data_IF_365063461513
#
_entry.id   IF_365063461513
#
_cell.length_a   1.000
_cell.length_b   1.000
_cell.length_c   1.000
_cell.angle_alpha   90.00
_cell.angle_beta   90.00
_cell.angle_gamma   90.00
#
_symmetry.space_group_name_H-M   'P 1'
#
loop_
_entity.id
_entity.type
_entity.pdbx_description
1 polymer ?
#
# COMPACT_ATOMS: atom_id res chain seq x y z
N UNK A 1 -40.54 9.57 20.88
CA UNK A 1 -41.27 9.27 19.99
C UNK A 1 -41.55 10.11 19.12
N UNK A 2 -41.76 10.38 17.71
CA UNK A 2 -40.36 10.01 16.88
C UNK A 2 -40.49 11.65 15.63
N UNK A 3 -39.78 12.11 15.84
CA UNK A 3 -38.90 12.81 14.24
C UNK A 3 -39.73 13.07 12.91
N UNK A 4 -39.60 14.14 12.68
CA UNK A 4 -39.09 14.70 11.62
C UNK A 4 -39.42 16.08 11.20
N UNK A 5 -38.42 16.98 11.04
CA UNK A 5 -38.52 18.40 10.64
C UNK A 5 -37.79 18.36 9.27
N UNK A 6 -37.86 18.75 8.57
CA UNK A 6 -37.61 18.93 6.85
C UNK A 6 -37.93 19.91 6.78
N UNK A 7 -36.48 21.08 6.03
CA UNK A 7 -37.14 22.20 5.86
C UNK A 7 -35.30 22.40 4.87
N UNK A 8 -35.78 23.45 3.86
CA UNK A 8 -34.74 24.18 2.86
C UNK A 8 -34.74 23.44 1.86
N UNK A 9 -35.82 23.84 0.84
CA UNK A 9 -35.76 25.17 -0.19
C UNK A 9 -35.24 25.21 -1.51
N UNK A 10 -36.34 25.61 -2.34
CA UNK A 10 -36.27 25.19 -3.96
C UNK A 10 -34.65 26.36 -4.37
N UNK A 11 -34.62 26.21 -5.32
CA UNK A 11 -34.05 26.73 -6.53
C UNK A 11 -33.41 27.88 -6.72
N UNK A 12 -32.37 28.14 -7.70
CA UNK A 12 -31.79 29.10 -8.04
C UNK A 12 -30.69 28.62 -9.69
N UNK A 13 -31.08 28.83 -10.81
CA UNK A 13 -30.69 28.53 -11.72
C UNK A 13 -29.59 29.99 -12.04
N UNK A 14 -28.79 29.70 -13.51
CA UNK A 14 -28.29 29.98 -14.42
C UNK A 14 -27.16 31.29 -14.09
N UNK A 15 -25.71 31.17 -14.24
CA UNK A 15 -24.84 31.83 -15.11
C UNK A 15 -23.89 31.01 -15.54
N UNK A 16 -24.08 31.45 -16.82
CA UNK A 16 -22.94 31.03 -18.11
C UNK A 16 -21.86 32.09 -18.23
N UNK A 17 -20.53 31.56 -18.08
CA UNK A 17 -19.70 32.10 -18.79
C UNK A 17 -18.94 31.54 -20.37
N UNK A 18 -19.01 32.14 -21.57
CA UNK A 18 -18.18 31.84 -22.50
C UNK A 18 -17.08 32.99 -22.34
N UNK A 19 -16.00 32.10 -22.67
CA UNK A 19 -14.21 33.00 -23.24
C UNK A 19 -13.95 32.15 -23.75
N UNK A 20 -12.93 32.82 -24.77
CA UNK A 20 -12.51 32.10 -26.41
C UNK A 20 -10.98 32.62 -25.84
N UNK A 21 -10.29 30.63 -26.41
CA UNK A 21 -9.28 30.95 -27.11
C UNK A 21 -7.63 31.81 -26.57
N UNK A 22 -6.96 31.47 -26.24
CA UNK A 22 -5.23 31.61 -26.92
C UNK A 22 -4.29 31.70 -25.99
N UNK A 23 -3.58 30.24 -26.54
CA UNK A 23 -2.29 30.36 -26.05
C UNK A 23 -0.94 30.16 -26.42
N UNK A 24 -0.57 31.44 -27.66
CA UNK A 24 0.56 31.42 -28.31
C UNK A 24 1.58 30.77 -27.68
N UNK A 25 2.24 30.11 -28.13
CA UNK A 25 4.04 29.71 -28.12
C UNK A 25 4.58 31.22 -27.27
N UNK A 26 5.19 30.76 -26.48
CA UNK A 26 6.27 31.75 -26.36
C UNK A 26 7.35 31.35 -26.52
N UNK A 27 8.77 31.26 -26.88
CA UNK A 27 9.82 31.05 -27.49
C UNK A 27 11.04 31.83 -26.28
N UNK A 28 11.42 30.89 -25.69
CA UNK A 28 12.80 30.72 -24.91
C UNK A 28 14.06 31.36 -25.35
N UNK A 29 14.45 32.74 -25.25
CA UNK A 29 15.59 33.10 -25.31
C UNK A 29 16.93 31.89 -24.79
N UNK A 30 17.38 31.89 -25.47
CA UNK A 30 18.89 31.22 -26.11
C UNK A 30 19.84 32.04 -25.04
N UNK A 31 20.40 31.07 -24.16
CA UNK A 31 21.54 31.03 -23.59
C UNK A 31 23.14 31.11 -24.22
N UNK A 32 23.58 32.32 -24.36
CA UNK A 32 25.21 32.18 -24.68
C UNK A 32 26.26 31.42 -23.80
N UNK A 33 26.23 29.57 -24.02
CA UNK A 33 27.63 29.18 -22.93
C UNK A 33 28.88 29.45 -23.84
N UNK A 34 29.76 30.45 -23.40
CA UNK A 34 31.09 30.80 -24.03
C UNK A 34 32.13 29.85 -23.54
N UNK A 35 32.66 28.81 -24.93
CA UNK A 35 33.79 28.18 -24.61
C UNK A 35 34.77 28.95 -24.38
N UNK A 36 35.76 28.40 -22.96
CA UNK A 36 37.19 28.30 -23.10
C UNK A 36 38.24 27.18 -22.87
N UNK A 37 39.01 27.14 -23.37
CA UNK A 37 39.95 26.25 -23.22
C UNK A 37 40.68 25.83 -22.27
N UNK A 38 41.61 24.83 -21.75
CA UNK A 38 42.28 24.14 -21.05
C UNK A 38 44.01 24.60 -20.75
N UNK A 39 44.91 24.21 -19.60
CA UNK A 39 45.85 24.22 -19.79
C UNK A 39 46.11 22.69 -19.47
N UNK A 40 47.19 22.02 -19.81
CA UNK A 40 47.99 20.79 -19.54
C UNK A 40 48.53 20.86 -18.68
N UNK A 41 49.24 20.16 -17.62
CA UNK A 41 50.37 20.07 -16.67
C UNK A 41 50.42 18.69 -16.21
N UNK A 42 51.36 17.78 -16.20
CA UNK A 42 52.25 16.55 -16.97
C UNK A 42 52.18 15.99 -15.74
N UNK A 43 51.86 14.08 -15.99
CA UNK A 43 52.45 13.01 -15.69
C UNK A 43 53.53 12.98 -14.41
N UNK A 44 52.78 12.16 -13.83
CA UNK A 44 54.31 10.86 -13.21
C UNK A 44 53.02 10.08 -12.92
N UNK A 45 54.09 8.19 -13.12
CA UNK A 45 53.57 7.21 -13.57
C UNK A 45 53.77 6.34 -11.87
N UNK A 46 53.42 6.17 -11.32
CA UNK A 46 53.86 4.44 -9.92
C UNK A 46 52.77 3.96 -9.97
N UNK A 47 53.44 2.66 -10.04
CA UNK A 47 53.37 1.25 -9.15
C UNK A 47 52.03 0.76 -9.07
N UNK A 48 51.57 -0.18 -9.85
CA UNK A 48 50.84 -1.25 -8.66
C UNK A 48 51.52 -2.03 -8.13
N UNK A 49 51.24 -2.71 -6.95
CA UNK A 49 51.11 -4.45 -7.34
C UNK A 49 49.74 -4.63 -6.60
N UNK A 50 48.89 -5.97 -6.87
CA UNK A 50 48.76 -6.87 -6.19
C UNK A 50 46.82 -6.45 -6.07
N UNK A 51 46.25 -6.60 -7.05
CA UNK A 51 44.52 -7.07 -6.65
C UNK A 51 44.44 -8.36 -5.68
N UNK A 52 43.56 -7.20 -4.43
CA UNK A 52 43.00 -8.82 -3.88
C UNK A 52 42.04 -7.59 -3.42
N UNK A 53 41.13 -8.78 -4.05
CA UNK A 53 39.26 -8.16 -4.53
C UNK A 53 38.94 -7.51 -2.94
N UNK A 54 38.42 -7.07 -2.16
CA UNK A 54 37.85 -6.98 -1.04
C UNK A 54 36.96 -6.14 -1.89
N UNK A 55 35.43 -7.34 -1.96
CA UNK A 55 34.24 -7.51 -2.40
C UNK A 55 33.48 -5.57 -1.37
N UNK A 56 33.43 -5.20 -1.83
CA UNK A 56 31.90 -3.99 -1.18
C UNK A 56 31.09 -4.51 -1.32
N UNK A 57 30.20 -5.41 -0.47
CA UNK A 57 28.96 -5.54 -0.29
C UNK A 57 28.08 -4.46 -0.53
N UNK A 58 27.33 -4.78 -1.65
CA UNK A 58 26.86 -3.61 -2.47
C UNK A 58 25.35 -2.79 -1.40
N UNK A 59 25.36 -2.30 -0.45
CA UNK A 59 24.86 -1.47 0.37
C UNK A 59 24.32 -0.31 -0.90
N UNK A 60 23.36 -0.36 -1.70
CA UNK A 60 22.88 0.29 -2.84
C UNK A 60 21.52 0.09 -3.72
N UNK A 61 20.96 -1.35 -2.79
CA UNK A 61 19.38 -1.62 -3.78
C UNK A 61 18.33 -0.68 -2.34
N UNK A 62 18.70 -0.32 -1.38
CA UNK A 62 17.88 0.04 -0.11
C UNK A 62 17.33 0.99 -0.73
N UNK A 63 17.16 1.80 -1.72
CA UNK A 63 16.99 3.56 -1.44
C UNK A 63 15.74 3.81 -2.61
N UNK A 64 16.01 2.62 -3.73
CA UNK A 64 14.81 3.11 -4.79
C UNK A 64 13.81 2.72 -4.14
N UNK A 65 13.28 1.60 -3.84
CA UNK A 65 11.64 0.73 -3.69
C UNK A 65 11.31 1.10 -3.05
N UNK A 66 11.88 2.05 -1.26
CA UNK A 66 11.45 2.98 -0.65
C UNK A 66 9.93 4.14 -1.04
N UNK A 67 9.65 4.59 -2.40
CA UNK A 67 9.12 5.48 -2.82
C UNK A 67 8.38 4.89 -4.08
N UNK A 68 7.27 3.39 -3.58
CA UNK A 68 6.84 2.78 -4.44
C UNK A 68 6.19 1.48 -3.84
N UNK A 69 7.03 1.36 -2.26
CA UNK A 69 6.40 0.02 -2.01
C UNK A 69 5.07 -0.20 -1.34
N UNK A 70 4.03 -0.57 -2.16
CA UNK A 70 3.07 -0.87 -1.51
C UNK A 70 2.77 -0.97 0.00
N UNK A 71 3.66 -1.77 0.85
CA UNK A 71 3.49 -1.81 2.14
C UNK A 71 3.33 -0.34 2.90
N UNK A 72 4.01 0.62 2.42
CA UNK A 72 4.38 1.61 3.14
C UNK A 72 3.41 2.74 3.36
N UNK A 73 2.31 2.01 2.80
CA UNK A 73 0.96 2.18 2.57
C UNK A 73 0.04 2.23 4.09
N UNK A 74 -0.05 0.98 4.03
CA UNK A 74 -0.39 0.06 4.90
C UNK A 74 -0.18 0.48 6.76
N UNK A 75 0.88 1.32 7.03
CA UNK A 75 1.43 1.78 7.97
C UNK A 75 1.76 0.33 9.49
N UNK A 76 2.27 -0.52 8.69
CA UNK A 76 3.07 -1.28 9.50
C UNK A 76 4.06 -0.71 9.94
N UNK A 77 4.27 -1.38 11.57
CA UNK A 77 5.14 -1.18 12.31
C UNK A 77 6.19 -1.86 11.93
N UNK A 78 7.88 -1.32 12.73
CA UNK A 78 9.05 -2.81 12.61
C UNK A 78 8.75 -3.36 14.04
N UNK A 79 8.74 -4.71 13.56
CA UNK A 79 9.12 -5.56 15.03
C UNK A 79 7.39 -6.16 15.24
N UNK A 80 6.62 -5.95 14.24
CA UNK A 80 5.01 -6.40 14.46
C UNK A 80 5.29 -7.99 13.82
N UNK A 81 4.36 -8.81 14.67
CA UNK A 81 3.99 -10.17 13.56
C UNK A 81 2.34 -10.35 12.71
N UNK A 82 3.26 -10.09 11.70
CA UNK A 82 1.92 -10.28 10.89
C UNK A 82 1.58 -11.73 10.54
N UNK A 83 0.47 -12.10 10.34
CA UNK A 83 -0.13 -12.69 10.37
C UNK A 83 -0.53 -13.50 8.63
N UNK A 84 -0.31 -14.06 8.04
CA UNK A 84 -0.88 -14.51 6.60
C UNK A 84 -1.85 -15.53 6.63
N UNK A 85 -3.26 -14.84 5.85
CA UNK A 85 -4.32 -16.26 5.59
C UNK A 85 -4.80 -15.97 4.80
N UNK A 86 -5.10 -17.29 3.70
CA UNK A 86 -5.67 -17.41 2.80
C UNK A 86 -4.78 -17.17 1.36
N UNK A 87 -3.76 -17.39 1.63
CA UNK A 87 -2.73 -17.72 0.21
C UNK A 87 -3.11 -18.09 -0.81
N UNK A 88 -2.51 -18.03 -2.23
CA UNK A 88 -3.01 -18.97 -3.15
C UNK A 88 -2.09 -18.32 -4.19
N UNK A 89 -1.85 -19.11 -5.10
CA UNK A 89 -0.85 -18.21 -6.41
C UNK A 89 -1.07 -17.36 -7.04
N UNK A 90 -2.03 -16.30 -6.83
CA UNK A 90 -2.69 -15.51 -7.17
C UNK A 90 -2.41 -13.76 -6.41
N UNK A 91 -1.46 -14.39 -5.11
CA UNK A 91 -1.26 -13.33 -4.18
C UNK A 91 -0.16 -12.54 -4.90
N UNK A 92 -0.02 -10.85 -4.58
CA UNK A 92 0.73 -9.84 -4.88
C UNK A 92 2.32 -9.90 -4.06
N UNK A 93 3.60 -10.81 -4.90
CA UNK A 93 4.74 -11.54 -3.62
C UNK A 93 5.47 -9.31 -3.45
N UNK A 94 4.95 -8.85 -4.29
CA UNK A 94 5.95 -7.61 -4.64
C UNK A 94 5.16 -6.86 -3.30
N UNK A 95 4.01 -7.05 -2.93
CA UNK A 95 3.02 -6.60 -1.56
C UNK A 95 3.76 -7.39 -0.23
N UNK A 96 4.26 -8.51 -0.47
CA UNK A 96 4.42 -9.13 0.65
C UNK A 96 6.07 -9.43 1.07
N UNK A 97 6.99 -9.15 -0.15
CA UNK A 97 8.23 -8.74 0.25
C UNK A 97 8.29 -7.53 0.55
N UNK A 98 7.45 -6.52 0.80
CA UNK A 98 6.99 -5.11 0.66
C UNK A 98 7.30 -5.15 2.31
N UNK A 99 6.32 -6.11 2.72
CA UNK A 99 5.64 -5.98 4.58
C UNK A 99 6.86 -6.11 4.89
N UNK A 100 7.32 -7.47 4.63
CA UNK A 100 8.88 -8.05 5.08
C UNK A 100 9.77 -7.18 5.26
N UNK A 101 9.92 -6.05 4.17
CA UNK A 101 10.80 -5.04 4.57
C UNK A 101 10.23 -4.48 5.09
N UNK A 102 9.30 -3.61 5.45
CA UNK A 102 9.16 -2.68 6.52
C UNK A 102 8.91 -3.43 7.94
N UNK A 103 8.44 -4.71 8.59
CA UNK A 103 8.22 -5.07 9.61
C UNK A 103 9.38 -5.78 9.97
N UNK A 104 10.72 -5.73 9.17
CA UNK A 104 12.15 -6.16 9.40
C UNK A 104 12.08 -7.88 10.00
N UNK A 105 11.01 -9.43 9.36
CA UNK A 105 10.54 -10.26 9.48
C UNK A 105 9.66 -10.80 8.90
N UNK A 106 10.25 -11.78 8.41
CA UNK A 106 9.05 -13.16 7.90
C UNK A 106 7.43 -13.21 8.12
N UNK A 107 6.72 -12.93 7.03
CA UNK A 107 5.32 -13.31 7.47
C UNK A 107 5.25 -14.74 8.10
N UNK A 108 4.01 -14.52 9.15
CA UNK A 108 3.91 -16.05 9.62
C UNK A 108 2.48 -16.68 8.72
N UNK A 109 2.68 -18.19 8.76
CA UNK A 109 1.32 -18.50 7.88
C UNK A 109 0.44 -19.39 9.12
N UNK A 110 -1.14 -19.84 8.23
CA UNK A 110 -1.87 -20.00 9.18
C UNK A 110 -1.58 -21.14 10.47
N UNK A 111 -0.76 -21.58 10.56
CA UNK A 111 -0.40 -22.55 10.99
C UNK A 111 1.01 -21.79 12.56
N UNK A 112 0.70 -20.85 12.61
CA UNK A 112 1.02 -20.44 14.31
C UNK A 112 0.42 -20.23 15.00
N UNK A 113 1.42 -21.08 15.92
CA UNK A 113 0.49 -20.99 17.27
C UNK A 113 0.78 -20.23 18.48
N UNK A 114 0.84 -18.88 18.04
CA UNK A 114 1.38 -17.67 19.00
C UNK A 114 -0.11 -16.62 18.62
N UNK A 115 -0.34 -15.78 19.24
CA UNK A 115 -0.60 -14.61 19.20
C UNK A 115 -0.25 -13.20 18.22
N UNK A 116 -0.69 -12.78 17.08
CA UNK A 116 -0.59 -11.78 15.94
C UNK A 116 -0.87 -10.29 15.73
N UNK A 117 -0.04 -9.61 15.43
CA UNK A 117 -0.37 -7.47 16.16
C UNK A 117 -1.57 -7.63 14.89
N UNK A 118 -0.75 -8.23 13.73
CA UNK A 118 -1.88 -7.88 12.34
C UNK A 118 -1.65 -9.13 11.53
N UNK A 119 -3.40 -9.04 10.79
CA UNK A 119 -3.34 -10.27 9.88
C UNK A 119 -3.68 -9.35 8.96
N UNK A 120 -3.19 -10.22 7.80
CA UNK A 120 -3.55 -10.15 6.03
C UNK A 120 -4.21 -11.23 5.67
N UNK A 121 -5.54 -10.90 5.30
CA UNK A 121 -6.03 -12.10 5.25
C UNK A 121 -6.52 -11.54 3.80
N UNK A 122 -6.21 -12.51 3.20
CA UNK A 122 -6.56 -13.06 1.36
C UNK A 122 -7.66 -13.64 1.16
N UNK A 123 -8.98 -12.78 0.14
CA UNK A 123 -10.33 -13.25 0.93
C UNK A 123 -10.90 -13.19 -0.43
N UNK A 124 -11.50 -14.06 -1.42
CA UNK A 124 -12.58 -13.80 -2.47
C UNK A 124 -13.83 -14.66 -2.13
N UNK A 125 -14.93 -14.55 -3.04
CA UNK A 125 -15.94 -14.43 -2.96
C UNK A 125 -16.46 -15.93 -2.61
N UNK A 126 -15.78 -16.85 -3.20
CA UNK A 126 -15.72 -18.23 -3.33
C UNK A 126 -15.33 -19.08 -2.58
N UNK A 127 -14.60 -18.19 -1.08
CA UNK A 127 -13.44 -18.69 -0.16
C UNK A 127 -14.93 -18.90 0.80
N UNK A 128 -15.56 -18.44 0.63
CA UNK A 128 -16.58 -18.99 1.65
C UNK A 128 -17.43 -17.54 2.36
N UNK A 129 -17.65 -17.77 3.10
CA UNK A 129 -18.46 -16.44 4.24
C UNK A 129 -17.08 -16.03 5.12
N UNK A 130 -17.48 -14.27 4.19
CA UNK A 130 -15.96 -13.72 4.86
C UNK A 130 -16.88 -13.30 6.17
N UNK A 131 -17.38 -12.96 7.20
CA UNK A 131 -17.81 -13.05 8.42
C UNK A 131 -17.28 -14.42 8.99
N UNK A 132 -17.04 -15.53 8.64
CA UNK A 132 -16.56 -16.29 9.44
C UNK A 132 -15.40 -16.41 9.35
N UNK A 133 -14.55 -16.04 8.35
CA UNK A 133 -13.23 -15.74 8.04
C UNK A 133 -12.79 -14.84 9.18
N UNK A 134 -13.42 -13.22 8.66
CA UNK A 134 -13.57 -12.19 10.23
C UNK A 134 -13.22 -13.08 11.46
N UNK A 135 -14.44 -13.09 11.49
CA UNK A 135 -14.45 -13.89 12.92
C UNK A 135 -13.42 -14.68 13.66
N UNK A 136 -12.62 -15.54 12.54
CA UNK A 136 -11.59 -16.56 13.23
C UNK A 136 -10.21 -15.88 12.94
N UNK A 137 -10.07 -14.63 12.45
CA UNK A 137 -9.08 -13.73 12.08
C UNK A 137 -9.25 -12.99 13.49
N UNK A 138 -10.22 -12.69 13.99
CA UNK A 138 -10.24 -12.06 15.27
C UNK A 138 -9.65 -12.78 16.39
N UNK A 139 -9.69 -14.12 16.12
CA UNK A 139 -9.41 -15.35 17.06
C UNK A 139 -7.70 -15.10 17.46
N UNK A 140 -6.77 -15.11 16.39
CA UNK A 140 -5.30 -14.94 16.15
C UNK A 140 -4.90 -13.92 16.39
N UNK A 141 -5.28 -12.76 16.23
CA UNK A 141 -5.00 -11.53 17.11
C UNK A 141 -5.21 -10.96 18.66
N UNK A 142 -3.66 -10.20 19.07
CA UNK A 142 -3.59 -9.62 19.64
C UNK A 142 -4.84 -8.66 20.27
N UNK A 143 -4.73 -8.29 21.53
CA UNK A 143 -5.60 -7.13 21.63
C UNK A 143 -5.39 -6.00 21.24
N UNK A 144 -6.29 -5.38 20.06
CA UNK A 144 -6.44 -3.91 19.90
C UNK A 144 -5.32 -4.30 18.59
N UNK A 145 -5.50 -5.31 17.77
CA UNK A 145 -4.90 -6.08 16.70
C UNK A 145 -5.25 -5.37 15.55
N UNK A 146 -5.06 -5.41 14.11
CA UNK A 146 -5.71 -4.90 13.10
C UNK A 146 -5.83 -6.04 11.99
N UNK A 147 -6.78 -6.13 11.44
CA UNK A 147 -6.83 -7.00 10.26
C UNK A 147 -6.47 -6.00 8.99
N UNK A 148 -5.90 -6.62 8.15
CA UNK A 148 -5.83 -6.08 6.71
C UNK A 148 -6.43 -6.92 5.19
N UNK A 149 -7.93 -7.09 5.61
CA UNK A 149 -8.60 -7.81 4.64
C UNK A 149 -8.22 -7.36 2.90
N UNK A 150 -7.90 -7.91 1.98
CA UNK A 150 -7.26 -7.92 1.04
C UNK A 150 -8.39 -8.63 -0.10
N UNK A 151 -8.58 -8.16 -0.78
CA UNK A 151 -10.16 -8.21 -1.70
C UNK A 151 -9.67 -7.90 -3.29
N UNK A 152 -9.76 -8.96 -4.16
CA UNK A 152 -9.88 -8.51 -5.32
C UNK A 152 -10.58 -7.50 -5.84
N UNK A 153 -9.99 -6.54 -6.76
CA UNK A 153 -10.34 -5.18 -7.66
C UNK A 153 -11.86 -5.76 -8.27
N UNK A 154 -12.55 -4.61 -8.86
CA UNK A 154 -13.82 -4.63 -9.28
C UNK A 154 -13.37 -5.80 -11.00
N UNK A 155 -14.21 -6.13 -11.56
CA UNK A 155 -14.37 -6.79 -13.00
C UNK A 155 -12.95 -8.55 -12.90
N UNK A 156 -12.14 -8.92 -11.48
CA UNK A 156 -11.89 -10.05 -11.41
C UNK A 156 -12.51 -11.01 -10.46
N UNK A 157 -12.35 -12.11 -10.99
CA UNK A 157 -12.86 -13.46 -10.17
C UNK A 157 -12.63 -12.85 -8.74
N UNK A 158 -13.35 -13.46 -7.77
CA UNK A 158 -13.56 -13.48 -6.45
C UNK A 158 -14.12 -11.76 -5.87
N UNK A 159 -14.28 -11.33 -6.47
CA UNK A 159 -14.91 -10.02 -6.35
C UNK A 159 -15.68 -9.68 -5.36
N UNK A 160 -15.89 -9.05 -4.13
CA UNK A 160 -16.69 -8.70 -3.08
C UNK A 160 -16.91 -7.18 -2.99
N UNK A 161 -18.60 -7.06 -2.97
CA UNK A 161 -18.80 -5.47 -2.85
C UNK A 161 -18.29 -5.34 -1.88
N UNK A 162 -17.42 -3.97 -1.74
CA UNK A 162 -17.57 -3.21 -0.40
C UNK A 162 -18.13 -3.08 1.00
N UNK A 163 -20.18 -3.55 0.11
CA UNK A 163 -21.19 -3.11 1.12
C UNK A 163 -20.97 -4.58 2.07
N UNK A 164 -21.09 -5.60 1.22
CA UNK A 164 -20.81 -7.17 1.73
C UNK A 164 -19.59 -6.82 2.87
N UNK A 165 -18.50 -6.13 2.87
CA UNK A 165 -17.70 -6.50 3.52
C UNK A 165 -17.84 -5.54 4.70
N UNK A 166 -18.60 -4.35 4.81
CA UNK A 166 -18.87 -3.54 5.83
C UNK A 166 -20.02 -4.21 6.73
N UNK A 167 -20.62 -4.88 6.05
CA UNK A 167 -21.90 -5.71 6.97
C UNK A 167 -21.27 -7.24 7.48
N UNK A 168 -20.64 -7.65 7.15
CA UNK A 168 -19.62 -8.35 7.60
C UNK A 168 -18.73 -8.24 8.61
N UNK A 169 -18.11 -7.03 8.75
CA UNK A 169 -16.81 -6.14 9.39
C UNK A 169 -17.85 -5.84 10.81
N UNK A 170 -19.25 -5.44 10.48
CA UNK A 170 -19.96 -5.09 11.48
C UNK A 170 -20.64 -6.15 12.08
N UNK A 171 -20.71 -7.53 11.76
CA UNK A 171 -21.46 -8.70 12.36
C UNK A 171 -20.14 -9.40 12.87
N UNK A 172 -18.69 -9.38 12.26
CA UNK A 172 -18.20 -9.63 13.04
C UNK A 172 -17.48 -8.62 14.13
N UNK A 173 -18.37 -7.34 14.63
CA UNK A 173 -17.95 -6.58 15.76
C UNK A 173 -16.76 -5.93 15.81
N UNK A 174 -16.19 -5.64 13.97
CA UNK A 174 -14.88 -4.69 13.51
C UNK A 174 -15.17 -3.73 13.05
N UNK A 175 -14.62 -2.56 13.15
CA UNK A 175 -14.29 -0.98 12.56
C UNK A 175 -14.00 -1.03 11.49
N UNK A 176 -14.72 -0.97 10.83
CA UNK A 176 -13.81 -0.70 8.91
C UNK A 176 -13.56 0.50 8.91
N UNK A 177 -12.37 0.83 8.36
CA UNK A 177 -11.39 2.50 7.77
C UNK A 177 -11.66 2.30 6.40
N UNK A 178 -10.61 3.14 5.90
CA UNK A 178 -10.67 3.17 4.48
C UNK A 178 -10.25 2.23 3.50
N UNK A 179 -10.74 1.95 2.71
CA UNK A 179 -9.83 0.92 1.66
C UNK A 179 -9.41 1.50 0.62
N UNK A 180 -7.75 1.09 0.46
CA UNK A 180 -6.76 1.57 -0.24
C UNK A 180 -6.39 0.84 -1.53
N UNK A 181 -6.06 1.01 -2.47
CA UNK A 181 -5.16 0.05 -3.74
C UNK A 181 -3.89 0.05 -3.15
N UNK A 182 -4.08 -1.72 -2.85
CA UNK A 182 -2.30 -2.18 -2.41
C UNK A 182 -1.64 -3.01 -3.51
N UNK A 183 -2.21 -3.33 -4.23
CA UNK A 183 -1.58 -3.62 -5.59
C UNK A 183 -2.15 -3.38 -6.75
N UNK A 184 -1.59 -4.20 -8.11
CA UNK A 184 -2.62 -3.68 -9.25
C UNK A 184 -3.72 -4.68 -9.15
N UNK A 185 -3.87 -5.58 -8.89
CA UNK A 185 -4.99 -6.31 -8.31
C UNK A 185 -5.95 -6.89 -7.22
N UNK A 186 -5.30 -6.06 -6.17
CA UNK A 186 -5.94 -6.38 -4.94
C UNK A 186 -6.21 -4.82 -4.01
N UNK A 187 -7.48 -5.03 -3.38
CA UNK A 187 -7.55 -3.76 -2.71
C UNK A 187 -7.74 -4.11 -1.26
N UNK A 188 -6.96 -3.40 -0.28
CA UNK A 188 -6.75 -3.47 1.28
C UNK A 188 -7.66 -2.82 1.88
N UNK A 189 -8.70 -3.29 2.68
CA UNK A 189 -9.38 -2.49 4.54
C UNK A 189 -8.59 -2.77 5.05
N UNK A 190 -8.31 -1.63 5.74
CA UNK A 190 -8.38 -2.22 6.87
C UNK A 190 -9.68 -2.24 8.37
N UNK A 191 -9.38 -2.97 9.02
CA UNK A 191 -10.19 -3.80 9.77
C UNK A 191 -9.51 -3.57 11.68
N UNK A 192 -10.52 -2.66 12.12
CA UNK A 192 -9.71 -2.82 13.76
C UNK A 192 -10.81 -3.42 14.50
N UNK A 193 -9.70 -4.18 14.91
CA UNK A 193 -10.24 -5.19 16.19
C UNK A 193 -11.07 -4.04 17.11
N UNK A 194 -11.94 -4.30 18.16
CA UNK A 194 -12.16 -3.50 19.29
C UNK A 194 -11.21 -3.92 20.56
N UNK A 195 -10.87 -3.22 21.16
CA UNK A 195 -10.36 -3.82 22.12
C UNK A 195 -10.95 -3.86 23.63
N UNK A 196 -10.37 -5.32 24.05
CA UNK A 196 -11.68 -6.09 25.09
C UNK A 196 -11.14 -6.00 26.68
#
# INVERSE_FOLDING_TARGET
MAERVWSCVETGANVTVSAVRTAGYLRDPSRPCGLRPTPRVRARPQHLPNMIRRQAVSATADHAEERTNPAARLGFEPGQVVQEIGYDDDVDQDLRDGIESVIGQDLVDEDYDDVADVVVLWFRDEDGDLTDALVDAIGLLEDGGTIWLLTPKTGRDGYIEPSDIQDAAQTAGLSQARSISVAQDWSGTKLAAPRR
#
